data_IF_846125756779
#
_entry.id   IF_846125756779
#
_cell.length_a   1.000
_cell.length_b   1.000
_cell.length_c   1.000
_cell.angle_alpha   90.00
_cell.angle_beta   90.00
_cell.angle_gamma   90.00
#
_symmetry.space_group_name_H-M   'P 1'
#
loop_
_entity.id
_entity.type
_entity.pdbx_description
1 polymer ?
#
# COMPACT_ATOMS: atom_id res chain seq x y z
N UNK A 1 27.93 9.69 -14.24
CA UNK A 1 26.34 10.26 -14.28
C UNK A 1 25.72 9.35 -14.72
N UNK A 2 24.74 8.82 -13.76
CA UNK A 2 23.66 8.27 -13.77
C UNK A 2 23.04 8.98 -14.63
N UNK A 3 21.82 8.87 -16.24
CA UNK A 3 20.76 9.44 -17.18
C UNK A 3 19.77 9.18 -15.93
N UNK A 4 19.31 10.59 -14.32
CA UNK A 4 18.28 10.08 -14.22
C UNK A 4 17.13 10.50 -14.78
N UNK A 5 15.81 9.59 -15.42
CA UNK A 5 14.93 9.59 -15.56
C UNK A 5 13.87 10.90 -15.56
N UNK A 6 13.83 11.27 -16.80
CA UNK A 6 12.85 12.41 -17.07
C UNK A 6 11.18 12.36 -15.85
N UNK A 7 11.64 13.36 -14.85
CA UNK A 7 10.59 13.50 -13.71
C UNK A 7 9.13 12.78 -14.20
N UNK A 8 8.78 12.70 -15.88
CA UNK A 8 7.36 12.33 -16.00
C UNK A 8 7.25 10.59 -16.05
N UNK A 9 8.53 10.04 -16.40
CA UNK A 9 8.42 8.93 -15.91
C UNK A 9 8.42 8.23 -14.99
N UNK A 10 8.86 9.07 -13.71
CA UNK A 10 8.55 8.81 -12.23
C UNK A 10 7.37 8.73 -11.96
N UNK A 11 7.19 10.03 -12.28
CA UNK A 11 5.32 10.12 -11.79
C UNK A 11 4.15 9.32 -12.59
N UNK A 12 4.66 8.67 -13.42
CA UNK A 12 3.55 7.69 -14.16
C UNK A 12 3.95 6.07 -13.83
N UNK A 13 5.45 6.09 -13.36
CA UNK A 13 5.48 4.41 -12.57
C UNK A 13 4.70 4.92 -11.23
N UNK A 14 5.29 5.60 -10.55
CA UNK A 14 4.29 5.78 -9.01
C UNK A 14 2.78 5.87 -9.50
N UNK A 15 2.53 5.97 -9.96
CA UNK A 15 0.82 6.04 -10.51
C UNK A 15 0.35 4.62 -10.86
N UNK A 16 1.13 4.00 -11.76
CA UNK A 16 0.94 2.77 -11.69
C UNK A 16 1.56 2.16 -10.83
N UNK A 17 2.05 1.99 -10.52
CA UNK A 17 2.92 1.23 -9.63
C UNK A 17 1.34 0.92 -8.24
N UNK A 18 1.36 2.32 -7.60
CA UNK A 18 0.23 2.81 -6.72
C UNK A 18 -1.43 2.09 -6.82
N UNK A 19 -1.57 2.24 -8.06
CA UNK A 19 -2.62 1.79 -8.74
C UNK A 19 -3.28 0.73 -8.59
N UNK A 20 -1.84 -0.31 -8.97
CA UNK A 20 -2.20 -1.47 -9.25
C UNK A 20 -1.98 -2.11 -7.42
N UNK A 21 -0.99 -1.98 -6.84
CA UNK A 21 -0.87 -1.70 -5.58
C UNK A 21 -2.26 -2.03 -4.75
N UNK A 22 -2.55 -0.77 -4.41
CA UNK A 22 -4.16 -0.42 -3.76
C UNK A 22 -4.95 -1.10 -4.36
N UNK A 23 -5.25 -1.76 -5.63
CA UNK A 23 -6.52 -2.59 -6.29
C UNK A 23 -5.93 -4.13 -5.64
N UNK A 24 -5.07 -4.71 -5.85
CA UNK A 24 -4.77 -6.01 -4.96
C UNK A 24 -4.77 -5.67 -3.60
N UNK A 25 -4.60 -4.77 -2.96
CA UNK A 25 -4.48 -4.91 -2.10
C UNK A 25 -5.69 -4.78 -0.53
N UNK A 26 -6.27 -3.45 -1.39
CA UNK A 26 -7.77 -3.62 -0.74
C UNK A 26 -8.72 -4.44 -1.15
N UNK A 27 -8.38 -5.49 -2.73
CA UNK A 27 -9.00 -6.07 -3.06
C UNK A 27 -9.04 -7.61 -1.97
N UNK A 28 -7.31 -8.01 -1.47
CA UNK A 28 -7.24 -8.94 -0.67
C UNK A 28 -7.90 -8.66 0.86
N UNK A 29 -8.08 -7.12 1.14
CA UNK A 29 -9.00 -7.23 2.48
C UNK A 29 -9.86 -7.43 2.65
N UNK A 30 -10.72 -7.09 1.51
CA UNK A 30 -12.36 -7.46 0.93
C UNK A 30 -12.23 -9.13 1.69
N UNK A 31 -11.09 -9.39 0.48
CA UNK A 31 -11.32 -11.12 0.00
C UNK A 31 -11.07 -12.18 1.76
N UNK A 32 -10.29 -11.19 2.27
CA UNK A 32 -9.63 -11.98 3.81
C UNK A 32 -10.80 -11.72 4.98
N UNK A 33 -11.82 -11.03 4.84
CA UNK A 33 -13.19 -10.34 5.50
C UNK A 33 -14.56 -10.88 4.66
N UNK A 34 -14.76 -11.87 4.13
CA UNK A 34 -16.15 -12.04 3.53
C UNK A 34 -17.17 -12.34 4.24
N UNK A 35 -17.16 -12.12 5.62
CA UNK A 35 -17.94 -12.13 6.73
C UNK A 35 -18.72 -10.81 6.97
N UNK A 36 -17.74 -9.59 6.20
CA UNK A 36 -18.30 -8.29 6.14
C UNK A 36 -18.84 -8.03 5.08
N UNK A 37 -19.69 -6.83 4.53
CA UNK A 37 -19.51 -6.39 3.83
C UNK A 37 -18.69 -5.54 3.18
N UNK A 38 -18.52 -5.38 1.83
CA UNK A 38 -17.28 -4.83 0.98
C UNK A 38 -17.20 -3.25 1.41
N UNK A 39 -18.28 -2.63 1.95
CA UNK A 39 -18.53 -0.95 2.58
C UNK A 39 -18.08 -1.32 3.81
N UNK A 40 -17.99 -1.81 4.68
CA UNK A 40 -17.46 -2.03 6.01
C UNK A 40 -16.34 -1.69 5.86
N UNK A 41 -15.46 -3.00 5.39
CA UNK A 41 -13.90 -2.92 4.54
C UNK A 41 -13.72 -1.42 4.41
N UNK A 42 -14.03 -0.89 3.75
CA UNK A 42 -13.84 0.40 2.96
C UNK A 42 -14.01 1.81 4.38
N UNK A 43 -15.27 1.02 5.05
CA UNK A 43 -15.20 1.97 5.66
C UNK A 43 -14.35 2.19 7.33
N UNK A 44 -13.34 0.75 7.29
CA UNK A 44 -13.07 0.84 8.46
C UNK A 44 -11.59 1.31 7.69
N UNK A 45 -10.90 1.73 6.46
CA UNK A 45 -9.78 2.67 6.12
C UNK A 45 -10.74 4.18 6.68
N UNK A 46 -12.00 4.76 6.47
CA UNK A 46 -12.39 6.07 6.74
C UNK A 46 -11.99 6.08 8.39
N UNK A 47 -12.03 5.21 9.29
CA UNK A 47 -12.20 5.19 10.39
C UNK A 47 -10.93 6.06 10.95
N UNK A 48 -9.48 5.98 10.23
CA UNK A 48 -8.56 6.70 10.45
C UNK A 48 -8.61 7.85 10.69
N UNK A 49 -9.99 8.54 9.98
CA UNK A 49 -10.37 10.25 9.88
C UNK A 49 -11.20 10.54 10.93
N UNK A 50 -12.19 9.47 10.97
CA UNK A 50 -13.95 9.88 11.52
C UNK A 50 -13.88 8.87 13.00
N UNK A 51 -13.39 8.06 12.99
CA UNK A 51 -13.21 7.12 14.36
C UNK A 51 -14.70 6.39 13.88
N UNK A 52 -15.31 5.95 15.02
CA UNK A 52 -16.57 5.09 14.97
C UNK A 52 -17.23 5.54 14.20
N UNK A 53 -17.44 6.54 13.77
CA UNK A 53 -18.30 7.26 13.13
C UNK A 53 -18.60 7.31 11.86
N UNK A 54 -17.20 6.62 10.80
CA UNK A 54 -17.16 6.01 9.67
C UNK A 54 -17.88 4.75 9.47
N UNK A 55 -18.63 4.21 10.36
CA UNK A 55 -19.39 3.24 9.99
C UNK A 55 -20.80 3.56 10.26
N UNK A 56 -21.53 5.12 10.40
CA UNK A 56 -22.56 4.86 10.23
C UNK A 56 -22.93 6.39 9.36
N UNK A 57 -22.09 6.29 8.52
CA UNK A 57 -21.63 7.61 7.10
C UNK A 57 -22.12 6.84 5.88
N UNK A 58 -22.53 5.13 5.85
CA UNK A 58 -23.31 4.22 4.79
C UNK A 58 -22.33 4.33 3.80
N UNK A 59 -22.61 4.34 2.24
CA UNK A 59 -21.56 4.78 1.03
C UNK A 59 -20.25 5.89 1.20
N UNK A 60 -20.91 6.86 1.56
CA UNK A 60 -20.35 8.16 1.93
C UNK A 60 -18.98 8.44 2.16
N UNK A 61 -19.10 7.56 3.69
CA UNK A 61 -17.41 6.99 4.45
C UNK A 61 -16.56 6.30 3.95
N UNK A 62 -17.79 4.98 3.28
CA UNK A 62 -16.87 4.29 2.30
C UNK A 62 -16.18 4.52 1.32
N UNK A 63 -16.67 6.08 0.19
CA UNK A 63 -15.88 6.20 -0.62
C UNK A 63 -14.62 7.19 -0.10
N UNK A 64 -15.04 8.08 0.95
CA UNK A 64 -13.64 8.36 2.01
C UNK A 64 -12.84 7.42 2.34
N UNK A 65 -13.02 6.44 2.70
CA UNK A 65 -11.94 5.67 2.76
C UNK A 65 -11.37 4.81 1.74
N UNK A 66 -12.02 4.19 0.59
CA UNK A 66 -11.40 3.82 -0.79
C UNK A 66 -10.56 5.19 -1.21
N UNK A 67 -11.27 6.33 -1.47
CA UNK A 67 -10.12 7.68 -1.64
C UNK A 67 -8.71 7.85 -1.33
N UNK A 68 -9.14 7.73 0.34
CA UNK A 68 -7.53 7.49 1.51
C UNK A 68 -6.59 6.30 1.06
N UNK A 69 -7.34 5.23 1.02
CA UNK A 69 -6.62 4.18 0.84
C UNK A 69 -5.53 4.44 -0.48
N UNK A 70 -6.24 4.99 -1.74
CA UNK A 70 -5.51 4.56 -3.09
C UNK A 70 -4.46 6.42 -2.60
N UNK A 71 -4.97 7.87 -2.39
CA UNK A 71 -3.95 8.35 -2.15
C UNK A 71 -2.61 7.99 -0.91
N UNK A 72 -2.88 7.00 -0.12
CA UNK A 72 -1.69 6.31 1.11
C UNK A 72 -1.13 5.18 -0.31
N UNK A 73 -1.31 4.89 -1.12
CA UNK A 73 -1.07 3.85 -1.90
C UNK A 73 0.06 4.49 -2.40
N UNK A 74 -0.61 5.53 -3.46
CA UNK A 74 -0.02 6.51 -4.60
C UNK A 74 0.81 7.30 -3.84
N UNK A 75 1.05 7.60 -2.39
CA UNK A 75 2.31 8.38 -1.55
C UNK A 75 3.66 6.78 -1.36
N UNK A 76 3.01 5.88 -0.87
CA UNK A 76 3.70 4.67 -0.47
C UNK A 76 4.79 4.57 -2.23
N UNK A 77 3.98 4.75 -3.12
CA UNK A 77 4.42 3.84 -4.63
C UNK A 77 5.35 5.22 -4.97
N UNK A 78 5.49 6.26 -4.31
CA UNK A 78 6.25 7.42 -5.18
C UNK A 78 7.18 7.49 -4.19
N UNK A 79 6.99 6.88 -2.89
CA UNK A 79 8.74 6.55 -2.52
C UNK A 79 9.36 5.82 -2.69
N UNK A 80 8.70 4.88 -2.58
CA UNK A 80 9.40 3.44 -3.28
C UNK A 80 9.99 4.00 -4.51
N UNK A 81 9.76 4.79 -5.73
CA UNK A 81 9.97 4.91 -7.00
C UNK A 81 11.20 4.93 -7.03
N UNK A 82 11.29 6.29 -6.14
CA UNK A 82 11.94 7.48 -5.86
C UNK A 82 13.32 6.79 -5.14
N UNK A 83 12.71 6.37 -4.23
CA UNK A 83 14.24 5.36 -3.44
C UNK A 83 14.79 4.56 -4.99
N UNK A 84 13.78 3.78 -5.18
CA UNK A 84 14.90 2.95 -6.56
C UNK A 84 15.71 3.16 -7.67
N UNK A 85 15.37 4.73 -8.01
CA UNK A 85 16.04 5.92 -8.83
C UNK A 85 17.51 5.94 -7.28
N UNK A 86 17.22 6.35 -6.41
CA UNK A 86 19.10 6.48 -5.57
C UNK A 86 19.41 5.64 -5.97
N UNK A 87 18.65 4.46 -5.04
CA UNK A 87 19.36 2.91 -4.96
C UNK A 87 19.01 1.75 -5.96
N UNK A 88 19.42 1.56 -7.31
CA UNK A 88 19.37 0.80 -8.26
C UNK A 88 19.85 -0.65 -8.00
N UNK A 89 20.15 -1.03 -6.72
CA UNK A 89 20.11 -2.49 -6.13
C UNK A 89 18.90 -2.75 -5.71
N UNK A 90 17.70 -2.08 -5.83
CA UNK A 90 16.36 -1.90 -5.31
C UNK A 90 15.67 -2.89 -6.19
N UNK A 91 16.09 -2.22 -8.26
CA UNK A 91 15.46 -2.78 -9.79
C UNK A 91 16.42 -3.95 -9.25
N UNK A 92 17.68 -3.59 -9.31
CA UNK A 92 18.20 -5.09 -9.58
C UNK A 92 18.06 -6.44 -8.88
N UNK A 93 17.87 -6.21 -7.86
CA UNK A 93 17.71 -6.94 -6.49
C UNK A 93 16.02 -7.12 -6.11
N UNK A 94 14.85 -6.66 -6.86
CA UNK A 94 13.55 -6.36 -7.17
C UNK A 94 12.64 -7.60 -6.58
N UNK A 95 12.85 -8.50 -6.44
CA UNK A 95 12.55 -9.71 -5.72
C UNK A 95 12.36 -9.96 -3.93
N UNK A 96 13.86 -9.24 -3.25
CA UNK A 96 14.11 -8.89 -2.00
C UNK A 96 13.80 -8.06 -1.74
N UNK A 97 14.01 -6.73 -2.58
CA UNK A 97 13.25 -5.64 -2.26
C UNK A 97 12.02 -5.16 -2.07
N UNK A 98 10.97 -6.02 -2.74
CA UNK A 98 9.48 -6.69 -2.86
C UNK A 98 9.52 -6.81 -1.54
N UNK A 99 9.81 -8.06 -0.96
CA UNK A 99 9.47 -8.32 0.20
C UNK A 99 9.87 -7.42 1.53
N UNK A 100 11.08 -6.81 1.36
CA UNK A 100 11.46 -5.96 2.09
C UNK A 100 10.51 -4.56 1.96
N UNK A 101 10.31 -4.21 1.33
CA UNK A 101 8.92 -3.55 0.98
C UNK A 101 8.03 -3.28 2.54
N UNK A 102 7.71 -4.74 1.35
CA UNK A 102 6.04 -5.00 1.61
C UNK A 102 6.28 -5.06 3.31
N UNK A 103 7.15 -5.77 3.98
CA UNK A 103 7.22 -5.56 5.34
C UNK A 103 7.26 -4.29 6.09
N UNK A 104 8.52 -3.41 5.46
CA UNK A 104 8.01 -1.79 5.92
C UNK A 104 7.01 -1.31 5.69
N UNK A 105 6.00 -1.30 4.75
CA UNK A 105 4.95 -0.49 4.57
C UNK A 105 3.62 -1.51 5.74
N UNK A 106 3.79 -2.63 6.13
CA UNK A 106 3.13 -3.15 7.06
C UNK A 106 3.28 -2.97 8.36
N UNK A 107 4.69 -2.89 8.20
CA UNK A 107 5.20 -2.53 10.11
C UNK A 107 4.54 -0.52 10.40
N UNK A 108 4.96 0.04 9.16
CA UNK A 108 4.49 1.35 9.35
C UNK A 108 2.92 1.70 9.56
N UNK A 109 2.57 0.81 8.65
CA UNK A 109 0.87 1.20 9.11
C UNK A 109 0.31 0.39 10.25
N UNK A 110 0.95 -0.36 10.64
CA UNK A 110 0.57 -1.43 12.03
C UNK A 110 0.90 -0.67 12.83
N UNK A 111 2.02 -0.22 13.53
CA UNK A 111 2.72 0.01 14.41
C UNK A 111 2.76 1.76 14.47
N UNK A 112 2.58 2.32 13.55
CA UNK A 112 3.22 4.08 13.59
C UNK A 112 1.75 4.86 13.04
N UNK A 113 0.60 4.41 11.46
CA UNK A 113 -0.32 5.32 11.00
C UNK A 113 -1.45 4.88 11.86
N UNK A 114 -2.17 3.79 11.87
CA UNK A 114 -3.03 3.13 12.67
C UNK A 114 -3.12 3.34 14.46
N UNK A 115 -1.95 3.41 14.93
CA UNK A 115 -1.71 4.18 16.18
C UNK A 115 -2.17 5.42 16.55
N UNK A 116 -1.45 6.23 15.68
CA UNK A 116 -1.47 7.56 15.36
C UNK A 116 -2.67 8.34 14.87
N UNK A 117 -3.68 7.59 14.13
CA UNK A 117 -4.82 7.74 13.84
C UNK A 117 -6.09 7.40 14.53
N UNK A 118 -7.24 7.97 14.05
CA UNK A 118 -8.16 7.80 15.12
C UNK A 118 -8.87 6.76 14.61
N UNK A 119 -8.24 5.71 13.57
CA UNK A 119 -8.73 4.21 13.81
C UNK A 119 -9.23 3.50 15.13
N UNK A 120 -10.49 2.57 14.33
CA UNK A 120 -10.90 1.95 15.43
C UNK A 120 -10.07 0.27 15.14
N UNK A 121 -9.38 -0.02 14.39
CA UNK A 121 -8.91 -1.10 14.00
C UNK A 121 -8.14 -1.53 14.62
N UNK A 122 -7.88 -2.51 14.90
CA UNK A 122 -7.02 -3.16 16.86
C UNK A 122 -5.58 -3.59 15.68
N UNK A 123 -4.63 -2.79 16.31
CA UNK A 123 -3.07 -3.22 14.97
C UNK A 123 -2.75 -4.43 15.66
N UNK A 124 -1.96 -5.35 14.98
CA UNK A 124 -1.85 -6.64 14.61
C UNK A 124 -1.50 -7.28 15.99
N UNK A 125 -2.78 -7.65 16.90
CA UNK A 125 -2.74 -8.11 18.28
C UNK A 125 -2.45 -8.93 18.49
N UNK A 126 -3.38 -10.43 17.50
CA UNK A 126 -3.08 -11.93 17.70
C UNK A 126 -1.85 -11.91 16.66
N UNK A 127 -0.99 -13.37 16.88
CA UNK A 127 0.14 -13.70 15.78
C UNK A 127 -0.85 -14.01 14.09
N UNK A 128 -1.73 -14.58 13.90
CA UNK A 128 -1.83 -14.97 13.03
C UNK A 128 -3.00 -13.78 11.56
N UNK A 129 -3.52 -12.69 12.35
CA UNK A 129 -3.97 -11.46 11.79
C UNK A 129 -2.44 -10.81 11.41
N UNK A 130 -1.23 -10.96 12.08
CA UNK A 130 -0.34 -10.00 12.23
C UNK A 130 0.55 -10.58 10.70
N UNK A 131 0.49 -11.85 10.38
CA UNK A 131 1.19 -12.95 9.60
C UNK A 131 0.61 -12.73 8.53
N UNK A 132 -0.64 -12.78 8.87
CA UNK A 132 -1.54 -12.42 7.28
C UNK A 132 -1.57 -11.17 6.39
N UNK A 133 -1.48 -10.06 7.46
CA UNK A 133 -1.02 -8.30 7.12
C UNK A 133 0.01 -8.31 6.92
N UNK A 134 0.85 -9.07 6.96
CA UNK A 134 2.57 -9.17 6.72
C UNK A 134 2.08 -9.66 5.03
N UNK A 135 1.92 -11.02 4.78
CA UNK A 135 2.09 -12.00 3.83
C UNK A 135 1.16 -11.06 2.50
N UNK A 136 0.42 -10.44 2.89
CA UNK A 136 -0.65 -9.60 2.03
C UNK A 136 0.14 -8.17 1.02
N UNK A 137 0.87 -7.49 3.01
CA UNK A 137 1.58 -6.26 2.07
C UNK A 137 2.80 -6.65 1.23
N UNK A 138 3.40 -8.39 1.52
CA UNK A 138 4.19 -8.55 0.58
C UNK A 138 4.05 -8.57 -1.08
N UNK A 139 3.09 -9.21 -0.73
CA UNK A 139 2.16 -10.16 -2.31
C UNK A 139 1.66 -9.15 -2.83
N UNK A 140 0.65 -8.25 -2.09
CA UNK A 140 -0.29 -7.16 -2.85
C UNK A 140 0.12 -5.73 -2.92
N UNK A 141 1.30 -5.67 -2.50
CA UNK A 141 1.72 -4.46 -2.06
C UNK A 141 3.18 -3.96 -2.41
N UNK A 142 4.43 -4.86 -1.98
CA UNK A 142 5.85 -5.03 -2.37
C UNK A 142 5.78 -5.71 -3.52
N UNK A 143 5.67 -6.54 -4.03
CA UNK A 143 5.52 -7.42 -5.61
C UNK A 143 4.76 -6.27 -6.68
N UNK A 144 3.89 -6.01 -6.44
CA UNK A 144 3.69 -5.48 -7.68
C UNK A 144 4.18 -3.49 -8.17
N UNK A 145 4.37 -3.42 -6.67
CA UNK A 145 5.70 -1.78 -6.43
C UNK A 145 7.07 -1.99 -6.88
N UNK A 146 7.31 -3.25 -6.72
CA UNK A 146 8.94 -3.78 -7.32
C UNK A 146 9.04 -4.03 -8.68
N UNK A 147 7.86 -4.51 -9.59
CA UNK A 147 7.95 -5.64 -10.15
C UNK A 147 7.52 -3.96 -11.65
N UNK A 148 6.40 -3.44 -11.34
CA UNK A 148 6.83 -2.20 -12.47
C UNK A 148 7.36 -0.86 -12.16
N UNK A 149 8.16 -1.20 -11.04
CA UNK A 149 9.64 -0.26 -11.65
C UNK A 149 10.22 -0.32 -11.78
N UNK A 150 10.73 -2.17 -11.33
CA UNK A 150 11.60 -2.20 -12.67
C UNK A 150 11.42 -2.64 -14.18
N UNK A 151 10.39 -2.32 -14.34
CA UNK A 151 9.78 -2.73 -15.79
C UNK A 151 10.16 -1.41 -16.80
N UNK A 152 9.24 -0.18 -15.71
CA UNK A 152 9.16 1.03 -16.44
C UNK A 152 10.35 1.98 -16.60
N UNK A 153 11.25 1.65 -14.96
CA UNK A 153 12.60 2.34 -15.04
C UNK A 153 13.77 1.61 -15.60
N UNK A 154 13.78 0.58 -15.92
CA UNK A 154 14.29 -0.47 -16.88
C UNK A 154 15.75 -0.34 -16.42
N UNK A 155 15.96 -1.28 -15.47
CA UNK A 155 17.46 -1.78 -15.14
C UNK A 155 18.21 -2.40 -15.41
N UNK A 156 17.97 -2.83 -16.77
CA UNK A 156 18.38 -3.89 -18.40
C UNK A 156 19.37 -3.49 -18.45
N UNK A 157 19.87 -2.26 -18.82
CA UNK A 157 21.16 -1.12 -18.75
C UNK A 157 22.32 -1.58 -18.26
#
# INVERSE_FOLDING_TARGET
>A
MADVPPTRGLARTALYAGLLAGALDIAAAILQNLEHPARVILQSVATGWLGASAYEGGWSTAWLGLISHFCIMLGIAAIYVSLAVIWPLLQRRWIVASVAWGAVVWAVMSFVVVPISASTVEPAGAMWPAVQGLITHILAVGLPMAWITRRMLGADR
#
